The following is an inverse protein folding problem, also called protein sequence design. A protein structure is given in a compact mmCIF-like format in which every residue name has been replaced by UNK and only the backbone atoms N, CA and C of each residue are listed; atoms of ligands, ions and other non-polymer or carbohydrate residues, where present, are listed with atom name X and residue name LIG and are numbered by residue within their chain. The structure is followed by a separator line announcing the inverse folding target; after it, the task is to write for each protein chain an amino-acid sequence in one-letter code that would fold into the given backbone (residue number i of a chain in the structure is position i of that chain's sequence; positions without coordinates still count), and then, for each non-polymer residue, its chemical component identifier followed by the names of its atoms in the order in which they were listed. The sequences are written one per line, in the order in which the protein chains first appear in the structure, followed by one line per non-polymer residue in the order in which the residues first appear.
data_IF_773976234875
#
_entry.id   IF_773976234875
#
_cell.length_a   1.000
_cell.length_b   1.000
_cell.length_c   1.000
_cell.angle_alpha   90.00
_cell.angle_beta   90.00
_cell.angle_gamma   90.00
#
_symmetry.space_group_name_H-M   'P 1'
#
loop_
_entity.id
_entity.type
_entity.pdbx_description
1 polymer ?
#
# COMPACT_ATOMS: atom_id res chain seq x y z
N UNK A 1 -77.60 -82.02 -43.48
CA UNK A 1 -77.57 -83.59 -43.94
C UNK A 1 -78.34 -84.38 -43.65
N UNK A 2 -79.40 -84.38 -43.99
CA UNK A 2 -79.75 -84.99 -45.09
C UNK A 2 -79.29 -86.32 -45.24
N UNK A 3 -80.40 -87.45 -44.74
CA UNK A 3 -79.41 -88.66 -45.27
C UNK A 3 -81.18 -89.42 -44.78
N UNK A 4 -82.05 -89.65 -45.60
CA UNK A 4 -82.50 -91.07 -46.42
C UNK A 4 -83.76 -92.26 -46.03
N UNK A 5 -84.64 -91.82 -46.14
CA UNK A 5 -85.57 -93.08 -45.68
C UNK A 5 -85.61 -93.92 -46.49
N UNK A 6 -84.89 -95.28 -45.81
CA UNK A 6 -84.97 -96.49 -46.32
C UNK A 6 -86.10 -97.56 -45.78
N UNK A 7 -86.88 -97.46 -47.09
CA UNK A 7 -88.25 -98.56 -46.79
C UNK A 7 -87.51 -99.85 -46.74
N UNK A 8 -87.85 -100.55 -45.53
CA UNK A 8 -87.18 -101.79 -45.24
C UNK A 8 -88.62 -102.64 -45.86
N UNK A 9 -88.64 -103.13 -47.18
CA UNK A 9 -89.86 -104.28 -47.35
C UNK A 9 -89.00 -105.67 -47.45
N UNK A 10 -89.51 -106.44 -46.38
CA UNK A 10 -89.30 -107.87 -45.98
C UNK A 10 -90.31 -108.60 -46.95
N UNK A 11 -89.81 -109.30 -47.85
CA UNK A 11 -90.31 -110.48 -48.08
C UNK A 11 -90.51 -111.53 -47.38
N UNK A 12 -91.77 -111.86 -47.69
CA UNK A 12 -92.45 -113.38 -47.14
C UNK A 12 -91.08 -114.75 -47.98
N UNK A 13 -91.07 -115.50 -47.73
CA UNK A 13 -90.86 -116.72 -48.74
C UNK A 13 -91.68 -117.87 -48.27
N UNK A 14 -92.45 -118.51 -50.00
CA UNK A 14 -93.59 -119.85 -49.81
C UNK A 14 -92.68 -120.52 -50.05
N UNK A 15 -92.47 -121.74 -49.31
CA UNK A 15 -92.41 -123.15 -49.85
C UNK A 15 -93.43 -124.05 -50.28
N UNK A 16 -93.65 -124.17 -51.39
CA UNK A 16 -95.16 -125.30 -51.96
C UNK A 16 -94.54 -126.23 -52.39
N UNK A 17 -95.03 -127.57 -51.58
CA UNK A 17 -95.30 -128.67 -52.36
C UNK A 17 -96.07 -130.17 -51.40
N UNK A 18 -97.06 -129.82 -51.90
CA UNK A 18 -98.49 -131.10 -51.81
C UNK A 18 -99.00 -131.73 -50.35
N UNK A 19 -99.67 -131.30 -49.45
CA UNK A 19 -100.86 -132.25 -49.93
C UNK A 19 -102.34 -131.57 -49.28
N UNK A 20 -103.09 -131.46 -49.97
CA UNK A 20 -104.89 -130.71 -49.79
C UNK A 20 -105.24 -130.78 -48.51
N UNK A 21 -105.43 -130.21 -47.81
CA UNK A 21 -106.82 -129.49 -47.31
C UNK A 21 -107.19 -127.82 -46.89
N UNK A 22 -108.32 -127.31 -46.92
CA UNK A 22 -108.59 -126.41 -46.90
C UNK A 22 -108.40 -125.44 -45.91
N UNK A 23 -108.18 -124.57 -45.46
CA UNK A 23 -107.12 -123.56 -44.42
C UNK A 23 -108.53 -123.50 -43.07
N UNK A 24 -108.49 -124.17 -42.04
CA UNK A 24 -109.57 -124.03 -41.27
C UNK A 24 -109.56 -122.66 -40.63
N UNK A 25 -110.74 -122.39 -40.09
CA UNK A 25 -111.50 -120.88 -39.23
C UNK A 25 -110.00 -120.96 -38.09
N UNK A 26 -109.41 -121.73 -37.55
CA UNK A 26 -108.33 -121.69 -36.11
C UNK A 26 -106.88 -121.30 -37.01
N UNK A 27 -106.54 -121.89 -38.01
CA UNK A 27 -105.20 -121.53 -38.53
C UNK A 27 -105.19 -119.71 -39.48
N UNK A 28 -106.33 -119.46 -39.52
CA UNK A 28 -106.76 -117.91 -39.80
C UNK A 28 -107.16 -117.30 -38.62
N UNK A 29 -107.44 -117.43 -37.65
CA UNK A 29 -107.12 -116.91 -36.17
C UNK A 29 -105.82 -117.09 -35.24
N UNK A 30 -105.25 -117.66 -35.84
CA UNK A 30 -103.80 -117.67 -35.43
C UNK A 30 -102.83 -116.94 -35.95
N UNK A 31 -102.94 -117.09 -37.45
CA UNK A 31 -101.91 -115.83 -38.33
C UNK A 31 -102.46 -114.49 -38.17
N UNK A 32 -103.84 -114.24 -37.66
CA UNK A 32 -104.48 -112.93 -37.21
C UNK A 32 -104.01 -112.31 -35.53
N UNK A 33 -103.60 -113.47 -34.77
CA UNK A 33 -103.14 -113.35 -33.59
C UNK A 33 -102.18 -112.72 -33.54
N UNK A 34 -101.49 -113.85 -34.14
CA UNK A 34 -99.44 -113.54 -34.98
C UNK A 34 -99.33 -112.20 -35.59
N UNK A 35 -100.22 -111.53 -36.42
CA UNK A 35 -99.88 -110.60 -37.22
C UNK A 35 -100.68 -109.10 -35.69
N UNK A 36 -101.38 -109.78 -35.16
CA UNK A 36 -101.98 -108.50 -33.78
C UNK A 36 -100.98 -108.38 -32.56
N UNK A 37 -99.96 -109.55 -32.64
CA UNK A 37 -98.86 -109.69 -32.05
C UNK A 37 -97.57 -109.24 -32.11
N UNK A 38 -96.52 -109.45 -33.62
CA UNK A 38 -95.89 -108.95 -34.25
C UNK A 38 -95.67 -107.19 -34.17
N UNK A 39 -97.52 -107.25 -34.97
CA UNK A 39 -97.75 -105.38 -34.44
C UNK A 39 -97.50 -104.77 -33.01
N UNK A 40 -98.09 -105.29 -31.97
CA UNK A 40 -98.25 -105.08 -30.47
C UNK A 40 -96.32 -105.41 -30.49
N UNK A 41 -95.70 -105.83 -31.00
CA UNK A 41 -94.19 -106.19 -30.51
C UNK A 41 -93.42 -104.77 -31.31
N UNK A 42 -94.00 -104.63 -32.36
CA UNK A 42 -93.44 -103.40 -33.07
C UNK A 42 -93.80 -101.97 -32.52
N UNK A 43 -95.48 -102.06 -31.66
CA UNK A 43 -95.37 -100.80 -31.12
C UNK A 43 -94.73 -100.65 -29.96
N UNK A 44 -94.50 -102.27 -28.86
CA UNK A 44 -93.59 -101.84 -27.71
C UNK A 44 -92.12 -101.30 -27.81
N UNK A 45 -92.11 -101.72 -28.49
CA UNK A 45 -89.97 -101.45 -29.71
C UNK A 45 -90.17 -99.90 -29.80
N UNK A 46 -91.47 -99.45 -30.89
CA UNK A 46 -91.14 -97.69 -30.86
C UNK A 46 -91.22 -97.07 -29.97
N UNK A 47 -92.30 -97.28 -28.52
CA UNK A 47 -92.58 -97.09 -27.27
C UNK A 47 -91.64 -96.98 -26.74
N UNK A 48 -90.83 -97.77 -26.48
CA UNK A 48 -89.19 -98.27 -25.43
C UNK A 48 -88.58 -97.39 -26.35
N UNK A 49 -88.16 -96.88 -27.82
CA UNK A 49 -87.27 -96.00 -28.44
C UNK A 49 -87.62 -95.03 -28.28
N UNK A 50 -89.01 -94.56 -28.04
CA UNK A 50 -89.51 -93.14 -27.45
C UNK A 50 -89.24 -92.85 -26.26
N UNK A 51 -89.40 -93.91 -25.59
CA UNK A 51 -89.20 -93.69 -23.87
C UNK A 51 -87.33 -93.45 -23.30
N UNK A 52 -86.96 -94.27 -24.35
CA UNK A 52 -85.83 -93.57 -24.38
C UNK A 52 -84.99 -92.62 -24.74
N UNK A 53 -85.25 -92.17 -26.12
CA UNK A 53 -85.31 -90.74 -26.30
C UNK A 53 -85.89 -89.70 -25.55
N UNK A 54 -86.84 -89.30 -25.13
CA UNK A 54 -87.53 -88.75 -24.33
C UNK A 54 -86.58 -88.74 -22.69
N UNK A 55 -86.01 -90.18 -22.35
CA UNK A 55 -84.98 -89.71 -20.99
C UNK A 55 -83.53 -89.16 -21.38
N UNK A 56 -83.54 -89.66 -22.88
CA UNK A 56 -81.99 -89.02 -22.83
C UNK A 56 -82.18 -87.43 -23.31
N UNK A 57 -83.32 -87.25 -23.60
CA UNK A 57 -83.84 -85.44 -23.42
C UNK A 57 -84.03 -84.90 -22.17
N UNK A 58 -84.84 -85.44 -21.20
CA UNK A 58 -84.85 -85.28 -20.08
C UNK A 58 -83.06 -84.90 -19.32
N UNK A 59 -82.56 -86.24 -19.56
CA UNK A 59 -81.18 -85.93 -19.31
C UNK A 59 -79.94 -84.71 -19.33
N UNK A 60 -80.20 -84.16 -21.18
CA UNK A 60 -79.35 -83.49 -21.69
C UNK A 60 -80.52 -81.66 -21.19
N UNK A 61 -81.37 -82.14 -20.94
CA UNK A 61 -82.02 -80.93 -19.92
C UNK A 61 -81.91 -80.51 -18.78
N UNK A 62 -81.68 -81.41 -18.15
CA UNK A 62 -80.89 -81.51 -16.62
C UNK A 62 -79.77 -81.09 -16.42
N UNK A 63 -78.73 -81.47 -17.46
CA UNK A 63 -77.32 -81.11 -18.14
C UNK A 63 -77.40 -79.29 -18.22
N UNK A 64 -78.25 -79.47 -19.48
CA UNK A 64 -77.97 -78.38 -19.57
C UNK A 64 -78.50 -77.11 -17.75
N UNK A 65 -79.65 -77.22 -17.44
CA UNK A 65 -80.28 -76.61 -16.25
C UNK A 65 -78.56 -76.40 -15.41
N UNK A 66 -77.87 -77.88 -14.70
CA UNK A 66 -76.78 -77.49 -13.98
C UNK A 66 -76.14 -76.82 -14.29
N UNK A 67 -75.43 -76.71 -15.73
CA UNK A 67 -74.90 -76.15 -16.56
C UNK A 67 -75.24 -74.54 -16.18
N UNK A 68 -76.34 -73.83 -16.52
CA UNK A 68 -76.54 -72.56 -16.15
C UNK A 68 -76.78 -71.94 -15.21
N UNK A 69 -77.38 -73.20 -13.96
CA UNK A 69 -77.37 -72.71 -13.09
C UNK A 69 -75.96 -72.37 -12.50
N UNK A 70 -74.74 -73.25 -12.76
CA UNK A 70 -73.15 -73.00 -12.13
C UNK A 70 -72.89 -71.60 -12.60
N UNK A 71 -73.42 -71.51 -14.24
CA UNK A 71 -72.73 -69.97 -15.13
C UNK A 71 -73.43 -68.57 -14.06
N UNK A 72 -74.77 -68.87 -14.10
CA UNK A 72 -75.47 -68.26 -13.24
C UNK A 72 -75.03 -67.42 -11.94
N UNK A 73 -74.06 -68.88 -11.14
CA UNK A 73 -73.54 -68.96 -9.56
C UNK A 73 -71.94 -68.08 -9.78
N UNK A 74 -71.54 -68.68 -11.15
CA UNK A 74 -70.55 -67.99 -10.97
C UNK A 74 -70.44 -66.52 -11.96
N UNK A 75 -71.20 -65.88 -12.21
CA UNK A 75 -71.69 -64.65 -12.92
C UNK A 75 -71.85 -63.50 -11.29
N UNK A 76 -72.62 -64.11 -10.55
CA UNK A 76 -72.87 -63.74 -9.03
C UNK A 76 -72.08 -63.75 -8.74
N UNK A 77 -70.75 -64.31 -7.88
CA UNK A 77 -69.74 -64.38 -7.83
C UNK A 77 -68.53 -63.46 -8.09
N UNK A 78 -68.60 -62.96 -9.33
CA UNK A 78 -67.82 -62.48 -9.84
C UNK A 78 -68.54 -61.10 -9.69
N UNK A 79 -70.03 -60.89 -10.02
CA UNK A 79 -70.23 -59.37 -9.67
C UNK A 79 -70.16 -59.09 -8.44
N UNK A 80 -70.52 -59.59 -7.29
CA UNK A 80 -69.57 -59.28 -6.22
C UNK A 80 -68.65 -59.24 -5.71
N UNK A 81 -67.38 -60.16 -6.49
CA UNK A 81 -66.11 -59.37 -6.34
C UNK A 81 -65.83 -58.19 -6.86
N UNK A 82 -65.94 -57.76 -8.38
CA UNK A 82 -66.38 -56.87 -9.16
C UNK A 82 -66.52 -55.67 -7.67
N UNK A 83 -68.36 -55.66 -7.21
CA UNK A 83 -68.22 -54.48 -6.81
C UNK A 83 -67.61 -54.44 -4.99
N UNK A 84 -66.95 -55.37 -4.44
CA UNK A 84 -65.92 -55.21 -3.53
C UNK A 84 -64.58 -54.47 -4.13
N UNK A 85 -64.54 -54.62 -5.02
CA UNK A 85 -63.12 -53.88 -5.61
C UNK A 85 -63.19 -52.50 -6.18
N UNK A 86 -64.45 -52.28 -6.93
CA UNK A 86 -65.23 -50.98 -6.62
C UNK A 86 -65.13 -49.97 -5.67
N UNK A 87 -66.13 -51.03 -4.71
CA UNK A 87 -65.82 -50.21 -2.73
C UNK A 87 -64.12 -49.84 -2.61
N UNK A 88 -63.18 -50.63 -2.50
CA UNK A 88 -61.90 -50.94 -2.32
C UNK A 88 -61.42 -49.52 -2.89
N UNK A 89 -61.72 -49.34 -4.56
CA UNK A 89 -61.42 -48.21 -5.37
C UNK A 89 -61.18 -47.02 -4.62
N UNK A 90 -62.89 -46.98 -4.69
CA UNK A 90 -63.64 -45.45 -4.24
C UNK A 90 -63.02 -45.65 -2.61
N UNK A 91 -62.72 -45.93 -1.60
CA UNK A 91 -62.44 -45.62 -0.43
C UNK A 91 -60.76 -45.48 -0.37
N UNK A 92 -60.25 -45.83 -1.06
CA UNK A 92 -58.55 -45.92 -1.51
C UNK A 92 -58.76 -44.18 -2.45
N UNK A 93 -59.30 -44.00 -3.38
CA UNK A 93 -59.38 -42.90 -4.01
C UNK A 93 -59.81 -41.25 -2.62
N UNK A 94 -60.93 -41.42 -1.88
CA UNK A 94 -61.39 -40.79 -1.11
C UNK A 94 -60.60 -40.36 0.23
N UNK A 95 -59.82 -41.80 0.72
CA UNK A 95 -58.17 -41.65 1.74
C UNK A 95 -57.25 -40.83 1.29
N UNK A 96 -56.63 -40.83 -0.97
CA UNK A 96 -55.99 -39.91 -1.41
C UNK A 96 -56.45 -38.57 -1.54
N UNK A 97 -58.04 -38.61 -1.45
CA UNK A 97 -57.72 -36.66 -1.34
C UNK A 97 -57.77 -36.57 -0.29
N UNK A 98 -58.43 -37.10 0.92
CA UNK A 98 -58.38 -36.37 2.22
C UNK A 98 -56.94 -36.27 2.91
N UNK A 99 -56.19 -37.29 2.17
CA UNK A 99 -54.88 -37.15 3.02
C UNK A 99 -54.30 -36.07 1.76
N UNK A 100 -54.80 -35.32 0.41
CA UNK A 100 -54.01 -34.40 -0.45
C UNK A 100 -54.66 -33.04 0.24
N UNK A 101 -55.80 -33.00 0.87
CA UNK A 101 -56.92 -31.66 1.24
C UNK A 101 -56.12 -31.30 2.75
N UNK A 102 -55.66 -32.36 3.27
CA UNK A 102 -54.85 -31.85 4.55
C UNK A 102 -52.99 -31.47 4.33
N UNK A 103 -52.53 -32.50 3.29
CA UNK A 103 -51.14 -31.52 2.97
C UNK A 103 -50.79 -30.76 2.31
N UNK A 104 -52.48 -29.69 1.37
CA UNK A 104 -52.43 -28.89 0.68
C UNK A 104 -52.77 -27.43 2.12
N UNK A 105 -53.67 -27.88 3.01
CA UNK A 105 -53.70 -26.93 4.10
C UNK A 105 -52.54 -27.09 5.32
N UNK A 106 -51.46 -28.16 4.72
CA UNK A 106 -50.35 -27.64 5.92
C UNK A 106 -48.88 -27.02 5.24
N UNK A 107 -49.29 -26.85 3.72
CA UNK A 107 -48.37 -26.51 3.17
C UNK A 107 -48.68 -25.23 2.79
N UNK A 108 -49.86 -24.85 2.82
CA UNK A 108 -50.07 -23.08 3.07
C UNK A 108 -49.82 -22.58 4.59
N UNK A 109 -50.08 -23.08 5.52
CA UNK A 109 -50.00 -22.76 6.98
C UNK A 109 -48.21 -22.67 7.10
N UNK A 110 -47.55 -23.50 6.67
CA UNK A 110 -46.33 -23.50 6.64
C UNK A 110 -45.39 -22.83 5.52
N UNK A 111 -46.45 -22.38 4.51
CA UNK A 111 -45.79 -20.79 3.58
C UNK A 111 -46.06 -19.40 4.24
N UNK A 112 -47.24 -19.74 5.01
CA UNK A 112 -47.92 -18.58 5.99
C UNK A 112 -46.31 -18.17 7.19
N UNK A 113 -45.80 -19.63 7.88
CA UNK A 113 -45.19 -18.90 9.03
C UNK A 113 -43.88 -19.01 8.22
N UNK A 114 -42.99 -19.54 7.28
CA UNK A 114 -42.12 -18.71 6.30
C UNK A 114 -41.89 -17.67 6.14
N UNK A 115 -43.05 -17.25 6.10
CA UNK A 115 -43.31 -15.69 5.61
C UNK A 115 -43.49 -14.85 6.93
N UNK A 116 -43.59 -15.59 8.00
CA UNK A 116 -43.63 -15.05 9.45
C UNK A 116 -42.26 -14.36 10.07
N UNK A 117 -41.44 -15.76 9.52
CA UNK A 117 -40.21 -15.81 10.41
C UNK A 117 -39.45 -15.29 9.45
N UNK A 118 -39.31 -15.15 8.00
CA UNK A 118 -38.48 -13.92 6.96
C UNK A 118 -38.92 -12.82 7.66
N UNK A 119 -39.92 -11.87 8.00
CA UNK A 119 -39.88 -10.66 8.26
C UNK A 119 -39.52 -10.24 9.79
N UNK A 120 -39.61 -11.62 10.77
CA UNK A 120 -39.19 -11.06 11.54
C UNK A 120 -37.13 -11.16 11.85
N UNK A 121 -37.27 -12.29 11.22
CA UNK A 121 -35.25 -12.48 10.57
C UNK A 121 -35.01 -10.90 10.04
N UNK A 122 -35.93 -10.43 9.00
CA UNK A 122 -35.57 -8.65 8.40
C UNK A 122 -34.98 -7.84 9.54
N UNK A 123 -36.37 -8.04 10.57
CA UNK A 123 -36.32 -6.92 11.93
C UNK A 123 -35.22 -7.02 12.56
N UNK A 124 -34.82 -7.94 12.61
CA UNK A 124 -33.90 -8.51 13.63
C UNK A 124 -32.23 -7.95 13.01
N UNK A 125 -32.36 -8.53 12.42
CA UNK A 125 -31.23 -8.14 10.71
C UNK A 125 -30.99 -6.52 11.35
N UNK A 126 -32.32 -5.59 10.92
CA UNK A 126 -31.95 -4.08 11.08
C UNK A 126 -31.80 -4.23 12.14
N UNK A 127 -32.14 -5.03 13.24
CA UNK A 127 -31.79 -3.98 14.68
C UNK A 127 -29.87 -4.42 14.84
N UNK A 128 -30.20 -5.46 14.53
CA UNK A 128 -28.22 -5.95 14.54
C UNK A 128 -27.44 -4.71 14.09
N UNK A 129 -27.74 -4.33 12.88
CA UNK A 129 -27.07 -3.22 12.18
C UNK A 129 -26.91 -1.74 12.69
N UNK A 130 -28.25 -1.58 13.34
CA UNK A 130 -28.58 -0.55 14.28
C UNK A 130 -27.61 -0.35 15.51
N UNK A 131 -27.64 -1.82 15.87
CA UNK A 131 -26.97 -1.72 16.88
C UNK A 131 -25.05 -1.93 16.86
N UNK A 132 -24.91 -2.36 15.82
CA UNK A 132 -23.16 -2.08 15.46
C UNK A 132 -22.92 -0.83 15.34
N UNK A 133 -23.59 -0.09 14.23
CA UNK A 133 -23.68 1.21 14.32
C UNK A 133 -23.35 2.15 15.57
N UNK A 134 -24.30 1.73 16.81
CA UNK A 134 -23.83 2.29 17.64
C UNK A 134 -22.90 1.73 18.51
N UNK A 135 -22.78 0.46 19.04
CA UNK A 135 -20.95 0.17 19.06
C UNK A 135 -20.07 0.83 18.71
N UNK A 136 -20.05 0.89 17.10
CA UNK A 136 -19.31 1.52 16.45
C UNK A 136 -18.93 2.83 17.32
N UNK A 137 -19.77 3.94 17.06
CA UNK A 137 -19.97 5.05 17.25
C UNK A 137 -19.50 5.32 19.11
N UNK A 138 -19.85 4.53 19.56
CA UNK A 138 -19.44 4.06 21.08
C UNK A 138 -18.26 3.88 21.57
N UNK A 139 -17.39 3.22 20.55
CA UNK A 139 -16.04 2.47 20.66
C UNK A 139 -14.76 3.73 21.21
N UNK A 140 -14.93 4.40 20.52
CA UNK A 140 -14.11 5.83 20.39
C UNK A 140 -13.91 6.25 21.87
N UNK A 141 -15.40 6.19 22.78
CA UNK A 141 -15.39 6.72 23.83
C UNK A 141 -15.10 5.91 25.09
N UNK A 142 -15.69 4.64 24.38
CA UNK A 142 -14.80 3.19 25.62
C UNK A 142 -13.50 3.23 25.43
N UNK A 143 -12.92 3.61 24.43
CA UNK A 143 -11.38 3.44 24.10
C UNK A 143 -10.91 4.94 25.21
N UNK A 144 -10.97 6.30 24.61
CA UNK A 144 -11.13 7.03 25.74
C UNK A 144 -11.40 6.76 27.29
N UNK A 145 -12.66 6.26 27.70
CA UNK A 145 -12.70 5.98 29.30
C UNK A 145 -11.33 4.94 29.43
N UNK A 146 -11.19 3.79 28.91
CA UNK A 146 -10.13 2.99 29.28
C UNK A 146 -9.02 3.72 29.48
N UNK A 147 -8.34 4.80 28.34
CA UNK A 147 -7.40 5.41 28.83
C UNK A 147 -7.00 6.25 29.92
N UNK A 148 -8.45 6.91 30.24
CA UNK A 148 -8.52 8.12 31.42
C UNK A 148 -8.11 7.07 33.02
N UNK A 149 -9.45 5.99 32.80
CA UNK A 149 -9.04 5.12 34.00
C UNK A 149 -7.58 4.34 34.22
N UNK A 150 -6.80 4.17 33.05
CA UNK A 150 -5.24 3.96 33.60
C UNK A 150 -4.47 5.18 33.87
N UNK A 151 -4.68 6.60 33.40
CA UNK A 151 -4.31 7.44 33.90
C UNK A 151 -4.62 8.39 35.59
N UNK A 152 -6.11 7.47 35.88
CA UNK A 152 -6.58 7.94 37.29
C UNK A 152 -5.73 7.32 38.33
N UNK A 153 -5.53 7.66 39.77
CA UNK A 153 -4.76 6.62 41.07
C UNK A 153 -6.03 5.71 41.17
N UNK A 154 -5.53 4.53 41.35
CA UNK A 154 -6.48 3.64 42.08
C UNK A 154 -7.51 3.99 42.93
N UNK A 155 -7.08 4.80 43.87
CA UNK A 155 -8.37 5.07 45.00
C UNK A 155 -9.22 6.44 44.67
N UNK A 156 -9.26 6.87 42.98
CA UNK A 156 -10.31 7.39 42.78
C UNK A 156 -11.70 6.80 42.57
N UNK A 157 -11.90 5.67 42.22
CA UNK A 157 -12.84 4.97 41.96
C UNK A 157 -13.50 4.23 42.99
N UNK A 158 -12.69 4.38 44.09
CA UNK A 158 -13.65 3.70 45.63
C UNK A 158 -14.56 4.16 45.88
N UNK A 159 -14.44 5.53 45.34
CA UNK A 159 -15.99 6.42 45.54
C UNK A 159 -17.25 6.02 44.89
N UNK A 160 -18.75 6.13 45.61
CA UNK A 160 -19.82 6.14 44.46
C UNK A 160 -20.01 6.74 43.23
N UNK A 161 -20.11 5.97 42.15
CA UNK A 161 -20.12 6.74 41.11
C UNK A 161 -20.83 7.79 40.68
N UNK A 162 -21.38 7.98 41.21
CA UNK A 162 -21.93 9.49 41.38
C UNK A 162 -21.29 10.56 41.64
N UNK A 163 -20.73 10.15 42.91
CA UNK A 163 -19.98 11.18 43.58
C UNK A 163 -18.26 11.24 42.55
N UNK A 164 -18.07 10.20 42.11
CA UNK A 164 -16.88 10.21 41.19
C UNK A 164 -16.60 10.63 39.99
N UNK A 165 -18.29 11.16 39.19
CA UNK A 165 -18.55 12.12 37.99
C UNK A 165 -18.67 13.44 38.41
N UNK A 166 -19.26 13.41 39.71
CA UNK A 166 -19.50 15.16 39.88
C UNK A 166 -18.30 16.03 40.00
N UNK A 167 -17.62 14.93 41.01
CA UNK A 167 -16.08 15.30 41.38
C UNK A 167 -15.00 15.67 40.04
N UNK A 168 -14.80 14.94 39.55
CA UNK A 168 -14.41 14.85 38.11
C UNK A 168 -14.86 16.12 37.00
N UNK A 169 -16.10 16.36 37.24
CA UNK A 169 -16.93 17.54 36.74
C UNK A 169 -16.51 18.88 37.15
N UNK A 170 -16.42 18.91 38.43
CA UNK A 170 -16.29 19.82 39.44
C UNK A 170 -14.61 20.26 38.98
N UNK A 171 -13.51 19.79 39.62
CA UNK A 171 -11.94 19.61 39.05
C UNK A 171 -12.22 20.00 37.50
N UNK A 172 -12.70 19.80 36.78
CA UNK A 172 -12.54 20.10 35.28
C UNK A 172 -13.14 21.23 35.15
N UNK A 173 -14.76 21.47 35.22
CA UNK A 173 -14.87 23.34 35.37
C UNK A 173 -13.86 23.91 35.89
N UNK A 174 -13.42 23.37 37.28
CA UNK A 174 -12.04 24.70 37.70
C UNK A 174 -11.39 25.13 36.92
N UNK A 175 -10.16 23.35 36.69
CA UNK A 175 -9.33 23.48 35.68
C UNK A 175 -9.44 24.14 34.33
N UNK A 176 -10.76 24.34 34.07
CA UNK A 176 -11.54 25.06 32.65
C UNK A 176 -10.88 26.43 32.91
N UNK A 177 -11.60 26.73 33.80
CA UNK A 177 -11.81 28.20 34.08
C UNK A 177 -10.44 29.19 35.02
N UNK A 178 -9.47 28.36 35.25
CA UNK A 178 -8.48 29.01 35.88
C UNK A 178 -7.65 28.36 34.42
N UNK A 179 -7.47 28.40 33.53
CA UNK A 179 -6.79 27.86 31.99
C UNK A 179 -7.44 29.39 31.40
N UNK A 180 -8.59 29.35 31.47
CA UNK A 180 -9.08 31.16 30.21
C UNK A 180 -8.70 31.99 31.19
N UNK A 181 -8.63 31.95 32.50
CA UNK A 181 -8.17 33.21 33.09
C UNK A 181 -6.70 33.61 32.92
N UNK A 182 -6.08 32.51 32.66
CA UNK A 182 -4.48 32.38 32.74
C UNK A 182 -3.98 32.90 31.16
N UNK A 183 -5.24 32.15 30.19
CA UNK A 183 -4.95 32.38 28.29
C UNK A 183 -5.21 34.04 28.41
N UNK A 184 -6.55 34.64 29.04
CA UNK A 184 -6.73 35.85 29.30
C UNK A 184 -5.62 36.86 29.69
N UNK A 185 -5.23 36.89 30.84
CA UNK A 185 -3.56 37.17 31.21
C UNK A 185 -2.28 36.69 30.54
N UNK A 186 -2.30 35.88 29.91
CA UNK A 186 -1.50 36.32 28.62
C UNK A 186 -1.12 36.74 27.75
N UNK A 187 -2.52 36.98 27.21
CA UNK A 187 -2.73 37.88 26.38
C UNK A 187 -2.66 39.41 26.50
N UNK A 188 -2.98 39.84 27.81
CA UNK A 188 -2.92 40.93 28.48
C UNK A 188 -1.34 41.48 28.46
N UNK A 189 -0.93 40.18 29.08
CA UNK A 189 1.18 40.88 29.29
C UNK A 189 1.53 40.73 27.97
N UNK A 190 1.39 39.98 27.26
CA UNK A 190 1.40 40.17 25.62
C UNK A 190 1.59 41.85 25.01
N UNK A 191 0.11 41.93 24.84
CA UNK A 191 -0.03 43.26 24.69
C UNK A 191 0.50 44.23 25.31
N UNK A 192 0.81 44.14 26.91
CA UNK A 192 1.92 45.11 27.82
C UNK A 192 3.07 45.31 27.12
N UNK A 193 4.24 44.21 26.71
CA UNK A 193 5.49 44.07 26.63
C UNK A 193 5.28 44.48 25.03
N UNK A 194 4.62 44.57 23.96
CA UNK A 194 4.33 45.12 22.86
C UNK A 194 3.81 46.77 22.85
N UNK A 195 3.34 47.22 24.08
CA UNK A 195 3.29 48.57 24.25
C UNK A 195 4.87 49.16 24.74
N UNK A 196 5.32 47.72 26.09
CA UNK A 196 6.54 48.81 26.47
C UNK A 196 7.44 48.79 24.78
N UNK A 197 7.69 47.62 23.79
CA UNK A 197 8.45 48.22 23.34
C UNK A 197 8.57 49.09 22.50
N UNK A 198 7.35 49.45 21.98
CA UNK A 198 7.14 50.64 21.34
C UNK A 198 6.95 51.93 22.31
N UNK A 199 7.09 51.97 23.01
CA UNK A 199 7.71 53.28 24.12
C UNK A 199 9.12 53.16 24.18
N UNK A 200 10.01 51.92 24.58
CA UNK A 200 11.05 51.99 24.20
C UNK A 200 11.78 52.18 22.86
N UNK A 201 11.40 51.84 21.53
CA UNK A 201 11.57 52.31 20.40
C UNK A 201 11.32 53.66 20.16
N UNK A 202 10.40 54.38 20.55
CA UNK A 202 9.94 55.79 20.72
C UNK A 202 11.14 56.36 21.19
N UNK A 203 11.42 56.55 22.92
CA UNK A 203 12.61 57.12 23.17
C UNK A 203 13.81 56.99 23.13
N UNK A 204 14.37 55.77 22.41
CA UNK A 204 15.24 55.65 21.71
C UNK A 204 15.76 56.59 20.34
N UNK A 205 15.01 56.30 19.63
CA UNK A 205 14.52 57.35 18.74
C UNK A 205 14.78 58.65 18.79
N UNK A 206 13.86 59.16 20.03
CA UNK A 206 14.18 60.73 19.98
C UNK A 206 15.71 60.93 21.17
N UNK A 207 16.09 60.11 21.55
CA UNK A 207 17.27 59.76 22.09
C UNK A 207 18.56 59.93 21.15
N UNK A 208 18.14 59.43 19.59
CA UNK A 208 19.46 59.58 18.82
C UNK A 208 18.90 60.57 18.19
N UNK A 209 17.28 61.17 17.88
CA UNK A 209 17.47 62.23 17.30
C UNK A 209 18.48 63.71 18.13
N UNK A 210 17.82 63.36 19.61
CA UNK A 210 19.06 64.67 20.78
C UNK A 210 20.08 64.49 20.58
N UNK A 211 21.22 63.04 20.23
CA UNK A 211 22.36 63.23 20.04
C UNK A 211 22.88 63.53 18.40
N UNK A 212 21.71 63.27 17.46
CA UNK A 212 22.35 64.23 16.20
C UNK A 212 22.16 65.53 16.56
N UNK A 213 21.06 66.45 17.02
CA UNK A 213 20.96 67.73 17.18
C UNK A 213 21.57 68.55 18.14
N UNK A 214 22.16 67.73 19.39
CA UNK A 214 23.14 68.26 20.48
C UNK A 214 24.36 67.79 20.42
N UNK A 215 24.96 67.29 19.51
CA UNK A 215 26.20 67.89 19.28
C UNK A 215 26.70 68.62 18.38
N UNK A 216 27.28 69.99 18.91
CA UNK A 216 27.64 70.80 18.42
C UNK A 216 29.38 70.57 17.95
N UNK A 217 29.80 69.91 16.78
CA UNK A 217 30.82 69.76 16.29
C UNK A 217 30.51 68.70 15.37
N UNK A 218 30.03 68.01 14.14
CA UNK A 218 29.98 66.96 13.25
C UNK A 218 31.26 66.72 13.28
N UNK A 219 31.33 65.38 13.53
CA UNK A 219 32.52 64.27 13.32
C UNK A 219 33.77 64.66 12.39
N UNK A 220 32.84 65.15 10.97
CA UNK A 220 33.85 65.57 9.92
C UNK A 220 34.44 66.84 10.08
N UNK A 221 34.56 67.53 10.61
CA UNK A 221 35.42 69.02 11.46
C UNK A 221 36.54 68.38 12.03
N UNK A 222 36.20 67.43 13.11
CA UNK A 222 37.33 66.75 13.71
C UNK A 222 38.33 66.14 13.11
N UNK A 223 37.68 65.10 12.36
CA UNK A 223 38.65 63.94 11.33
C UNK A 223 39.57 64.85 10.22
N UNK A 224 38.88 66.13 9.24
CA UNK A 224 39.41 67.15 8.42
C UNK A 224 40.46 67.51 9.52
N UNK A 225 40.62 68.31 10.65
CA UNK A 225 41.59 68.31 11.27
C UNK A 225 42.35 67.67 11.95
N UNK A 226 42.02 66.60 12.36
CA UNK A 226 43.27 65.61 12.50
C UNK A 226 44.01 65.56 11.61
N UNK A 227 43.32 64.83 10.13
CA UNK A 227 44.13 64.54 8.53
C UNK A 227 45.15 65.59 8.35
N UNK A 228 44.65 66.94 8.38
CA UNK A 228 45.52 68.34 8.03
C UNK A 228 46.89 68.28 9.43
N UNK A 229 46.79 68.09 10.15
CA UNK A 229 47.52 67.92 11.29
C UNK A 229 48.39 66.83 11.13
N UNK A 230 47.93 65.18 10.69
CA UNK A 230 48.68 64.62 10.38
C UNK A 230 50.03 64.77 9.30
N UNK A 231 49.40 65.48 8.01
CA UNK A 231 49.84 65.81 6.97
C UNK A 231 50.76 66.68 7.08
N UNK A 232 50.23 68.06 8.23
CA UNK A 232 51.66 68.65 8.43
C UNK A 232 52.99 68.07 9.20
N UNK A 233 52.25 67.39 10.08
CA UNK A 233 53.33 66.15 10.81
C UNK A 233 54.18 65.45 10.03
N UNK A 234 53.68 64.78 8.92
CA UNK A 234 54.02 64.21 7.85
C UNK A 234 55.39 64.73 7.04
N UNK A 235 54.62 66.14 6.72
CA UNK A 235 55.51 66.93 5.82
C UNK A 235 56.63 67.20 6.59
N UNK A 236 56.98 67.69 7.70
CA UNK A 236 57.85 68.24 8.52
C UNK A 236 58.96 66.69 8.98
N UNK A 237 58.61 65.53 8.92
CA UNK A 237 58.92 64.76 9.18
C UNK A 237 59.79 64.28 7.61
N UNK A 238 59.25 64.26 6.77
CA UNK A 238 60.19 64.27 5.53
C UNK A 238 61.40 65.09 5.30
N UNK A 239 60.72 66.33 5.31
CA UNK A 239 61.48 67.29 5.64
C UNK A 239 62.53 67.40 6.96
N UNK A 240 63.27 66.65 7.78
CA UNK A 240 64.07 66.65 8.73
C UNK A 240 64.53 65.40 8.15
N UNK A 241 64.12 63.92 7.86
CA UNK A 241 64.99 63.15 7.06
C UNK A 241 65.99 63.31 6.20
N UNK A 242 64.96 64.27 5.44
CA UNK A 242 65.58 65.10 4.04
C UNK A 242 67.43 65.54 4.59
N UNK A 243 67.13 67.02 5.90
CA UNK A 243 67.99 67.13 6.40
C UNK A 243 69.03 66.45 7.08
N UNK A 244 68.76 65.41 7.35
CA UNK A 244 69.61 64.57 8.05
C UNK A 244 70.51 63.91 6.76
N UNK A 245 70.04 63.33 6.04
CA UNK A 245 70.99 62.62 5.04
C UNK A 245 71.25 63.63 4.44
N UNK A 246 71.17 64.99 3.94
CA UNK A 246 72.39 65.84 3.79
C UNK A 246 73.41 65.93 4.29
N UNK A 247 73.02 66.43 5.67
CA UNK A 247 74.01 66.35 6.56
C UNK A 247 75.20 64.90 6.80
N UNK A 248 74.59 64.47 6.73
CA UNK A 248 75.90 62.64 6.45
C UNK A 248 76.51 62.92 5.83
N UNK A 249 75.35 63.21 4.29
CA UNK A 249 76.43 62.83 3.30
C UNK A 249 77.51 64.21 2.87
N UNK A 250 77.53 65.27 3.77
CA UNK A 250 78.45 66.30 3.54
C UNK A 250 79.20 66.05 5.16
N UNK A 251 79.57 65.19 5.91
CA UNK A 251 80.20 64.69 6.63
C UNK A 251 81.02 63.45 6.26
N UNK A 252 80.22 62.17 5.33
CA UNK A 252 81.00 61.94 4.82
C UNK A 252 81.93 62.19 3.51
N UNK A 253 81.80 63.32 3.08
CA UNK A 253 82.67 63.89 1.96
C UNK A 253 83.84 64.50 2.32
N UNK A 254 83.36 65.27 3.74
CA UNK A 254 84.65 65.82 4.76
C UNK A 254 85.43 64.58 4.99
N UNK A 255 85.39 63.22 5.81
CA UNK A 255 85.72 62.34 6.16
C UNK A 255 86.57 62.09 4.76
N UNK A 256 86.20 61.91 3.87
CA UNK A 256 86.98 61.06 2.65
C UNK A 256 87.97 62.22 2.60
N UNK A 257 87.30 63.49 2.52
CA UNK A 257 88.72 64.37 2.38
C UNK A 257 89.82 64.43 2.89
N UNK A 258 89.40 64.60 4.20
CA UNK A 258 90.48 64.25 5.17
C UNK A 258 91.33 63.27 5.33
N UNK A 259 90.50 62.31 4.89
CA UNK A 259 91.02 60.82 4.52
C UNK A 259 92.01 60.62 3.24
N UNK A 260 91.74 61.34 1.99
CA UNK A 260 93.00 61.70 1.33
C UNK A 260 94.14 62.64 1.38
N UNK A 261 93.98 63.60 2.02
CA UNK A 261 95.12 64.46 2.65
C UNK A 261 95.99 64.20 3.11
N UNK A 262 95.06 62.97 4.51
CA UNK A 262 96.05 61.89 5.66
C UNK A 262 96.79 61.58 4.80
N UNK A 263 96.02 61.01 3.76
CA UNK A 263 97.02 59.57 3.30
C UNK A 263 98.19 60.33 1.93
N UNK A 264 98.32 61.82 1.41
CA UNK A 264 99.02 62.29 1.38
C UNK A 264 99.91 62.50 1.53
N UNK A 265 99.60 62.74 3.08
CA UNK A 265 100.93 63.50 4.22
C UNK A 265 101.95 62.13 4.95
N UNK A 266 100.75 61.42 4.57
CA UNK A 266 102.00 60.14 4.68
C UNK A 266 102.86 59.65 4.14
N UNK A 267 102.26 60.10 2.51
CA UNK A 267 103.09 59.41 1.21
C UNK A 267 104.23 60.61 0.77
N UNK A 268 103.93 61.78 1.35
CA UNK A 268 105.26 62.91 1.65
C UNK A 268 106.19 62.24 2.54
N UNK A 269 105.65 61.92 3.92
CA UNK A 269 107.00 61.21 5.26
C UNK A 269 107.47 60.08 4.41
N UNK A 270 106.49 59.29 4.20
CA UNK A 270 107.30 58.11 3.26
C UNK A 270 108.21 57.91 2.12
N UNK A 271 107.99 59.43 1.35
CA UNK A 271 109.15 59.65 0.03
C UNK A 271 110.05 60.24 0.59
N UNK A 272 110.03 61.34 1.47
CA UNK A 272 110.75 62.21 2.24
C UNK A 272 111.92 61.39 2.84
N UNK A 273 111.41 60.04 3.63
CA UNK A 273 112.58 58.97 4.42
C UNK A 273 113.43 58.61 3.36
N UNK A 274 112.72 58.18 1.83
CA UNK A 274 113.78 57.05 0.81
C UNK A 274 114.42 58.11 0.58
N UNK A 275 114.02 59.15 -0.10
CA UNK A 275 114.84 60.49 -0.38
C UNK A 275 115.62 61.50 0.48
N UNK A 276 116.38 60.62 1.60
CA UNK A 276 116.33 61.58 2.77
C UNK A 276 118.62 62.23 2.20
N UNK A 277 117.96 63.34 2.51
CA UNK A 277 119.52 64.28 2.01
C UNK A 277 120.05 64.57 3.64
N UNK A 278 121.19 64.61 3.68
CA UNK A 278 121.99 64.68 4.92
C UNK A 278 121.94 66.28 5.69
N UNK A 279 121.85 66.86 4.68
CA UNK A 279 121.96 68.56 4.24
C UNK A 279 121.15 69.05 4.88
N UNK A 280 119.36 68.43 5.13
CA UNK A 280 118.31 69.06 5.38
C UNK A 280 117.77 68.90 6.64
N UNK A 281 118.86 68.30 8.12
CA UNK A 281 118.85 68.06 9.05
C UNK A 281 117.40 67.11 9.27
N UNK A 282 117.45 66.73 11.03
CA UNK A 282 116.54 65.45 11.12
C UNK A 282 115.31 65.50 10.34
N UNK A 283 114.65 64.55 10.19
CA UNK A 283 113.20 64.13 9.42
C UNK A 283 112.12 64.63 9.90
N UNK A 284 112.38 64.20 11.27
CA UNK A 284 111.22 64.31 12.77
C UNK A 284 110.81 66.02 12.62
N UNK A 285 112.00 67.08 12.73
CA UNK A 285 111.64 68.17 12.92
C UNK A 285 111.39 69.02 11.72
N UNK A 286 111.78 68.96 10.18
CA UNK A 286 110.67 69.25 8.92
C UNK A 286 109.77 69.42 8.90
N UNK A 287 109.24 70.33 8.29
CA UNK A 287 107.87 70.43 7.83
C UNK A 287 107.56 69.62 6.43
N UNK A 288 106.54 69.69 6.09
CA UNK A 288 106.04 69.06 4.83
C UNK A 288 106.80 69.94 3.70
N UNK A 289 106.67 71.42 3.44
CA UNK A 289 107.03 71.94 2.70
C UNK A 289 108.56 71.38 2.59
N UNK A 290 109.63 71.64 3.76
CA UNK A 290 110.76 71.13 3.34
C UNK A 290 110.98 69.75 2.98
N UNK A 291 110.43 68.84 3.78
CA UNK A 291 110.32 67.41 2.75
C UNK A 291 110.26 67.53 1.36
N UNK A 292 109.10 68.29 0.88
CA UNK A 292 108.62 68.00 -0.23
C UNK A 292 109.87 68.46 -1.42
N UNK A 293 110.37 69.92 -0.75
CA UNK A 293 111.51 70.84 -1.65
C UNK A 293 113.17 69.69 -1.30
N UNK A 294 113.37 68.96 -0.48
CA UNK A 294 114.15 67.76 -0.56
C UNK A 294 113.92 66.80 -1.27
N UNK A 295 112.54 66.11 -1.74
CA UNK A 295 112.19 65.20 -2.38
C UNK A 295 112.40 65.52 -3.76
N UNK A 296 112.16 66.97 -3.93
CA UNK A 296 112.27 67.38 -5.34
C UNK A 296 113.85 67.74 -5.82
N UNK A 297 114.78 68.15 -4.64
CA UNK A 297 116.13 68.28 -5.53
C UNK A 297 116.75 66.77 -4.97
N UNK A 298 116.14 66.13 -4.62
CA UNK A 298 116.81 64.64 -5.06
C UNK A 298 116.46 63.57 -6.15
N UNK A 299 114.85 64.23 -6.25
CA UNK A 299 114.25 63.91 -7.36
C UNK A 299 115.53 64.39 -8.99
N UNK A 300 116.08 65.94 -8.46
CA UNK A 300 116.77 66.90 -9.58
C UNK A 300 118.08 66.15 -9.43
N UNK A 301 118.79 66.13 -8.67
CA UNK A 301 119.96 65.55 -8.73
C UNK A 301 120.15 64.20 -9.23
N UNK A 302 119.24 62.65 -9.16
CA UNK A 302 119.09 61.88 -9.54
C UNK A 302 119.02 61.53 -11.20
N UNK A 303 117.75 62.45 -11.16
CA UNK A 303 117.28 62.62 -12.99
C UNK A 303 118.69 63.36 -13.39
N UNK A 304 119.32 64.44 -12.93
CA UNK A 304 120.88 65.19 -13.74
C UNK A 304 122.36 63.78 -13.77
N UNK A 305 122.22 63.07 -12.29
CA UNK A 305 123.05 61.86 -12.76
C UNK A 305 123.29 61.17 -13.67
N UNK A 306 121.48 60.66 -14.00
CA UNK A 306 120.81 59.65 -14.56
C UNK A 306 121.51 60.25 -16.72
N UNK A 307 121.36 61.34 -16.65
CA UNK A 307 121.60 61.46 -17.49
C UNK A 307 122.91 62.19 -17.77
N UNK A 308 123.77 62.13 -16.63
CA UNK A 308 125.27 61.88 -16.92
C UNK A 308 125.90 60.76 -16.74
N UNK A 309 125.42 59.53 -16.62
CA UNK A 309 125.44 58.34 -16.70
C UNK A 309 125.17 57.71 -17.88
N UNK A 310 124.12 58.14 -18.51
CA UNK A 310 123.84 58.08 -19.57
C UNK A 310 124.50 58.94 -20.82
N UNK A 311 125.66 59.20 -20.74
CA UNK A 311 126.54 58.84 -21.91
C UNK A 311 127.40 58.27 -21.99
N UNK A 312 127.19 57.32 -22.88
CA UNK A 312 128.45 56.54 -23.43
C UNK A 312 129.27 56.94 -24.67
N UNK A 313 130.44 57.12 -24.83
CA UNK A 313 131.70 57.41 -25.71
C UNK A 313 130.66 57.38 -27.15
N UNK A 314 130.89 57.89 -28.01
CA UNK A 314 130.79 57.79 -29.37
C UNK A 314 130.84 56.38 -30.22
N UNK A 315 129.57 56.60 -30.60
CA UNK A 315 129.56 55.90 -32.30
C UNK A 315 128.03 55.93 -32.79
N UNK A 316 128.53 56.84 -33.40
CA UNK A 316 127.17 56.26 -35.17
C UNK A 316 125.70 56.06 -35.02
N UNK A 317 125.17 57.14 -35.50
CA UNK A 317 123.97 56.90 -35.99
C UNK A 317 122.73 55.61 -35.59
N UNK A 318 121.55 56.36 -36.08
CA UNK A 318 121.18 56.75 -36.97
C UNK A 318 119.45 56.63 -36.51
N UNK A 319 118.39 57.17 -37.75
CA UNK A 319 117.18 56.76 -38.24
C UNK A 319 116.56 56.19 -37.29
N UNK A 320 115.36 56.43 -37.04
CA UNK A 320 114.45 56.97 -38.20
C UNK A 320 112.63 56.78 -37.25
N UNK A 321 111.72 58.13 -37.56
CA UNK A 321 110.49 58.01 -38.40
C UNK A 321 109.51 56.77 -37.94
N UNK A 322 108.70 56.88 -37.54
CA UNK A 322 107.08 56.45 -38.62
C UNK A 322 106.09 56.84 -37.44
N UNK A 323 105.24 58.24 -37.92
CA UNK A 323 103.94 58.41 -38.81
C UNK A 323 102.85 56.87 -37.93
N UNK A 324 101.99 57.92 -38.07
CA UNK A 324 100.12 57.70 -38.06
C UNK A 324 99.57 57.47 -36.57
#
# INVERSE_FOLDING_TARGET
MREEDSEHVIHVPIPASSNFLYPSRKTLQQLRLLKKKAKNDIITADLAAKKQDIEMRIERVAQYREELQQKDQNHRTQAYGFQIYLQDCDLKKEHALAKYKIEQTNNALKKQEIHTLKRELQKLKVRQQELQKKIDKYKSYEHFLKKIVNLLPPDFLEHKEDSVIKTLTQRHKALFSTNQNLKKRLFIQEENIEISHHKRAVTQEEHNTMRFVMLPIPDHVLISKVSELQSKYNALKERNIGLINYIDNKEGLRSKRTRQLSQMLVGISNMAERCYMKHYGPLEEMTFQSKLDMIQEFIYEKTEMKKEIMKPEGYKSSSRLLKI
#
